data_IF_943847075416
#
_entry.id   IF_943847075416
#
_cell.length_a   1.000
_cell.length_b   1.000
_cell.length_c   1.000
_cell.angle_alpha   90.00
_cell.angle_beta   90.00
_cell.angle_gamma   90.00
#
_symmetry.space_group_name_H-M   'P 1'
#
loop_
_entity.id
_entity.type
_entity.pdbx_description
1 polymer ?
#
# COMPACT_ATOMS: atom_id res chain seq x y z
N UNK A 1 16.05 -16.42 10.39
CA UNK A 1 14.78 -15.14 10.64
C UNK A 1 15.16 -14.90 11.88
N UNK A 2 14.99 -13.22 11.35
CA UNK A 2 14.74 -12.02 12.25
C UNK A 2 13.16 -11.93 13.58
N UNK A 3 13.63 -12.20 14.65
CA UNK A 3 12.77 -11.45 15.24
C UNK A 3 12.91 -10.81 16.45
N UNK A 4 11.82 -10.32 16.92
CA UNK A 4 12.28 -8.96 17.96
C UNK A 4 12.43 -9.48 19.11
N UNK A 5 12.79 -10.49 19.47
CA UNK A 5 13.19 -10.84 20.75
C UNK A 5 14.99 -10.75 20.23
N UNK A 6 15.18 -10.66 19.28
CA UNK A 6 17.00 -10.42 19.04
C UNK A 6 17.27 -9.47 19.22
N UNK A 7 16.14 -8.25 18.91
CA UNK A 7 16.67 -6.81 19.13
C UNK A 7 16.49 -6.24 20.13
N UNK A 8 16.17 -6.83 21.13
CA UNK A 8 15.88 -6.70 22.75
C UNK A 8 16.67 -5.65 23.01
N UNK A 9 17.90 -6.49 22.59
CA UNK A 9 19.58 -6.25 23.11
C UNK A 9 20.50 -4.92 22.53
N UNK A 10 19.81 -4.40 21.10
CA UNK A 10 20.17 -3.50 20.46
C UNK A 10 20.22 -1.99 20.88
N UNK A 11 20.86 -1.21 20.44
CA UNK A 11 20.54 -0.12 19.63
C UNK A 11 20.06 0.42 18.84
N UNK A 12 19.09 1.40 18.49
CA UNK A 12 18.74 1.69 17.11
C UNK A 12 20.11 1.99 16.13
N UNK A 13 21.16 2.76 16.29
CA UNK A 13 21.94 3.19 15.76
C UNK A 13 22.80 1.65 15.05
N UNK A 14 22.76 0.33 15.65
CA UNK A 14 23.41 -1.27 15.77
C UNK A 14 21.90 -1.61 14.91
N UNK A 15 21.39 -1.40 14.66
CA UNK A 15 20.25 -1.87 13.87
C UNK A 15 20.38 -2.29 12.27
N UNK A 16 20.62 -3.49 11.56
CA UNK A 16 21.02 -3.87 10.11
C UNK A 16 19.81 -3.00 9.22
N UNK A 17 20.10 -2.99 7.72
CA UNK A 17 18.78 -2.82 7.42
C UNK A 17 17.92 -4.23 7.05
N UNK A 18 18.20 -5.13 7.13
CA UNK A 18 17.24 -6.48 7.77
C UNK A 18 16.48 -6.06 8.59
N UNK A 19 17.21 -5.70 9.71
CA UNK A 19 16.10 -5.43 11.11
C UNK A 19 15.58 -4.58 11.14
N UNK A 20 15.68 -3.25 10.33
CA UNK A 20 15.46 -2.07 10.43
C UNK A 20 14.15 -2.35 9.59
N UNK A 21 13.97 -2.84 8.40
CA UNK A 21 13.06 -3.30 7.51
C UNK A 21 11.90 -4.44 7.99
N UNK A 22 12.48 -5.33 8.71
CA UNK A 22 11.93 -6.17 9.84
C UNK A 22 10.85 -4.84 10.28
N UNK A 23 11.12 -4.35 11.05
CA UNK A 23 10.83 -3.31 12.19
C UNK A 23 9.58 -2.57 11.13
N UNK A 24 9.98 -1.94 10.17
CA UNK A 24 9.33 -1.06 9.07
C UNK A 24 7.85 -2.04 8.53
N UNK A 25 8.18 -3.48 7.91
CA UNK A 25 6.98 -4.28 7.74
C UNK A 25 6.38 -5.06 8.78
N UNK A 26 6.58 -5.11 9.71
CA UNK A 26 5.57 -5.83 10.84
C UNK A 26 4.51 -5.29 10.89
N UNK A 27 3.71 -5.98 10.45
CA UNK A 27 2.04 -6.29 10.98
C UNK A 27 1.44 -6.57 12.31
N UNK A 28 2.12 -6.48 13.26
CA UNK A 28 2.32 -6.50 14.82
C UNK A 28 1.33 -5.14 15.50
N UNK A 29 -0.24 -5.33 16.32
CA UNK A 29 -0.20 -4.35 17.06
C UNK A 29 0.61 -4.06 18.28
N UNK A 30 1.58 -4.43 18.40
CA UNK A 30 2.68 -4.64 19.79
C UNK A 30 3.68 -4.02 19.25
N UNK A 31 4.32 -2.64 19.93
CA UNK A 31 5.83 -2.32 19.46
C UNK A 31 7.08 -3.01 19.51
N UNK A 32 7.55 -2.93 18.63
CA UNK A 32 9.38 -3.97 19.10
C UNK A 32 9.60 -2.88 19.92
N UNK A 33 10.71 -3.59 20.87
CA UNK A 33 11.60 -3.54 21.42
C UNK A 33 13.05 -3.70 21.33
N UNK A 34 13.68 -2.37 21.59
CA UNK A 34 14.99 -2.33 21.51
C UNK A 34 15.81 -1.61 22.95
N UNK A 35 16.88 -2.05 22.99
CA UNK A 35 17.17 -1.61 24.16
C UNK A 35 16.76 -0.69 25.21
N UNK A 36 16.51 0.43 24.55
CA UNK A 36 15.98 2.04 25.43
C UNK A 36 14.74 2.53 24.61
N UNK A 37 14.15 1.80 23.54
CA UNK A 37 13.34 2.41 22.94
C UNK A 37 11.91 1.25 22.60
N UNK A 38 11.01 1.76 22.64
CA UNK A 38 9.81 0.80 21.48
C UNK A 38 9.95 1.48 20.20
N UNK A 39 9.69 0.67 19.31
CA UNK A 39 9.80 1.29 17.76
C UNK A 39 8.46 0.86 16.88
N UNK A 40 7.83 1.24 16.62
CA UNK A 40 6.79 1.35 15.77
C UNK A 40 6.45 1.99 14.33
N UNK A 41 6.19 1.27 13.20
CA UNK A 41 6.59 1.60 11.84
C UNK A 41 4.85 2.13 11.82
N UNK A 42 4.78 3.58 10.69
CA UNK A 42 3.96 3.86 10.10
C UNK A 42 2.94 2.63 9.63
N UNK A 43 3.63 1.51 8.50
CA UNK A 43 3.22 0.37 8.02
C UNK A 43 2.19 0.19 9.28
N UNK A 44 2.36 -0.67 10.56
CA UNK A 44 1.63 -0.98 11.24
C UNK A 44 0.26 -0.29 11.82
N UNK A 45 0.94 0.90 12.15
CA UNK A 45 -0.31 2.09 12.33
C UNK A 45 -1.51 2.07 11.56
N UNK A 46 -1.30 1.90 10.19
CA UNK A 46 -1.92 1.95 8.98
C UNK A 46 -2.67 0.78 8.92
N UNK A 47 -1.78 -0.37 9.19
CA UNK A 47 -2.40 -1.55 9.06
C UNK A 47 -3.15 -2.00 10.01
N UNK A 48 -2.59 -1.97 10.77
CA UNK A 48 -4.67 -2.15 12.43
C UNK A 48 -5.24 -0.98 12.18
N UNK A 49 -5.12 0.57 11.79
CA UNK A 49 -6.45 0.89 11.22
C UNK A 49 -7.31 0.63 10.43
N UNK A 50 -6.84 0.07 9.08
CA UNK A 50 -7.69 -0.39 8.30
C UNK A 50 -8.46 -1.67 8.92
N UNK A 51 -7.94 -2.72 10.00
CA UNK A 51 -8.36 -3.76 10.45
C UNK A 51 -9.84 -3.49 11.65
N UNK A 52 -9.83 -2.01 11.98
CA UNK A 52 -10.19 -1.40 13.29
C UNK A 52 -11.02 -1.00 12.03
N UNK A 53 -10.99 0.16 11.01
CA UNK A 53 -11.99 0.62 9.79
C UNK A 53 -13.30 -0.03 9.50
N UNK A 54 -12.87 -1.26 8.90
CA UNK A 54 -13.66 -2.15 8.13
C UNK A 54 -14.23 -2.92 8.97
N UNK A 55 -14.35 -2.94 9.92
CA UNK A 55 -15.74 -3.36 11.49
C UNK A 55 -16.44 -2.26 11.75
N UNK A 56 -15.93 -1.03 11.01
CA UNK A 56 -16.77 0.05 11.87
C UNK A 56 -17.97 0.65 10.01
N UNK A 57 -19.11 1.00 10.63
CA UNK A 57 -19.70 1.44 9.36
C UNK A 57 -19.69 2.46 9.42
N UNK A 58 -18.89 3.42 9.72
CA UNK A 58 -18.35 4.62 9.78
C UNK A 58 -17.54 4.89 8.87
N UNK A 59 -16.88 4.05 9.00
CA UNK A 59 -15.25 4.41 7.94
C UNK A 59 -14.82 3.11 7.53
N UNK A 60 -15.75 2.18 7.38
CA UNK A 60 -15.46 0.98 6.38
C UNK A 60 -15.48 1.51 4.83
N UNK A 61 -15.99 2.35 3.92
CA UNK A 61 -15.62 3.20 3.12
C UNK A 61 -14.18 3.81 2.59
N UNK A 62 -14.65 4.81 2.49
CA UNK A 62 -13.54 5.41 1.76
C UNK A 62 -11.66 4.88 2.88
N UNK A 63 -11.98 5.66 4.06
CA UNK A 63 -10.12 5.41 4.95
C UNK A 63 -9.34 3.98 4.50
N UNK A 64 -9.73 2.89 4.61
CA UNK A 64 -9.90 2.02 4.21
C UNK A 64 -9.06 1.61 2.46
N UNK A 65 -9.25 2.15 1.74
CA UNK A 65 -8.73 2.23 0.59
C UNK A 65 -7.31 3.65 0.06
N UNK A 66 -7.53 4.75 1.09
CA UNK A 66 -6.83 5.48 1.19
C UNK A 66 -5.68 5.23 2.12
N UNK A 67 -5.59 3.79 2.85
CA UNK A 67 -4.93 3.15 3.57
C UNK A 67 -4.30 2.45 3.20
N UNK A 68 -5.13 1.68 2.23
CA UNK A 68 -4.14 0.53 1.24
C UNK A 68 -3.38 0.70 0.00
N UNK A 69 -3.70 2.28 -0.13
CA UNK A 69 -3.09 2.97 -1.20
C UNK A 69 -1.65 3.20 -1.07
N UNK A 70 -1.72 4.14 0.54
CA UNK A 70 -0.36 4.71 0.99
C UNK A 70 0.38 3.00 1.66
N UNK A 71 0.18 2.22 2.00
CA UNK A 71 0.84 1.20 2.04
C UNK A 71 1.24 0.63 1.11
N UNK A 72 0.87 0.69 -0.42
CA UNK A 72 1.36 0.29 -1.35
C UNK A 72 2.33 1.69 -2.24
N UNK A 73 2.15 2.28 -1.84
CA UNK A 73 3.10 3.06 -2.30
C UNK A 73 4.53 3.70 -1.14
N UNK A 74 4.47 3.37 0.17
CA UNK A 74 5.52 2.88 1.10
C UNK A 74 6.14 2.29 0.81
N UNK A 75 5.56 0.50 0.54
CA UNK A 75 6.25 -0.35 0.04
C UNK A 75 7.22 -0.35 -1.47
N UNK A 76 6.36 0.56 -2.43
CA UNK A 76 7.40 0.56 -3.59
C UNK A 76 8.35 1.72 -3.48
N UNK A 77 8.23 2.88 -2.80
CA UNK A 77 9.06 3.53 -2.39
C UNK A 77 10.84 3.35 -1.97
N UNK A 78 10.10 2.19 -0.98
CA UNK A 78 11.15 1.89 0.43
C UNK A 78 12.01 0.80 -0.64
N UNK A 79 11.54 0.07 -1.28
CA UNK A 79 12.34 -1.15 -1.50
C UNK A 79 12.17 -1.46 -3.08
N UNK A 80 13.10 -2.42 -3.57
CA UNK A 80 13.15 -2.74 -4.43
C UNK A 80 13.90 -4.80 -4.37
N UNK A 81 13.88 -5.61 -5.18
CA UNK A 81 13.98 -6.92 -4.99
C UNK A 81 14.93 -7.30 -5.78
N UNK A 82 16.47 -7.94 -5.07
CA UNK A 82 17.35 -8.25 -5.52
C UNK A 82 17.37 -9.83 -6.41
N UNK A 83 16.48 -10.27 -6.61
CA UNK A 83 16.05 -11.26 -7.18
C UNK A 83 15.07 -11.22 -8.90
N UNK A 84 14.97 -10.27 -8.86
CA UNK A 84 14.20 -9.58 -10.07
C UNK A 84 14.46 -8.01 -10.68
N UNK A 85 14.26 -8.01 -11.92
CA UNK A 85 14.85 -6.72 -13.16
C UNK A 85 13.52 -5.68 -11.83
N UNK A 86 14.56 -4.39 -11.89
CA UNK A 86 13.49 -3.34 -11.49
C UNK A 86 12.47 -3.05 -12.09
N UNK A 87 11.27 -2.38 -11.16
CA UNK A 87 10.33 -2.09 -12.06
C UNK A 87 10.53 -0.52 -12.87
N UNK A 88 9.90 -0.85 -14.14
CA UNK A 88 10.49 0.37 -15.44
C UNK A 88 9.36 2.04 -14.29
N UNK A 89 8.57 1.73 -13.56
CA UNK A 89 7.96 2.24 -12.87
C UNK A 89 8.91 3.37 -11.91
N UNK A 90 8.26 4.49 -12.06
CA UNK A 90 8.84 5.73 -11.43
C UNK A 90 7.90 5.81 -9.73
N UNK A 91 6.77 5.47 -9.40
CA UNK A 91 5.57 5.67 -8.93
C UNK A 91 5.34 4.40 -8.12
N UNK A 92 5.85 4.45 -6.33
CA UNK A 92 5.47 3.60 -5.32
C UNK A 92 4.12 2.23 -5.45
N UNK A 93 3.46 2.80 -6.30
CA UNK A 93 2.15 1.57 -6.23
C UNK A 93 2.15 1.23 -7.62
N UNK A 94 2.55 1.55 -8.52
CA UNK A 94 2.70 0.83 -9.26
C UNK A 94 3.88 -0.07 -9.32
N UNK A 95 5.40 0.37 -8.60
CA UNK A 95 6.21 -0.23 -8.42
C UNK A 95 6.20 -1.90 -7.46
N UNK A 96 5.27 -1.54 -6.26
CA UNK A 96 4.68 -1.88 -5.23
C UNK A 96 4.18 -3.60 -5.79
N UNK A 97 3.07 -3.07 -6.86
CA UNK A 97 1.75 -4.31 -7.19
C UNK A 97 2.67 -5.18 -8.21
N UNK A 98 4.13 -4.66 -8.87
CA UNK A 98 4.74 -5.41 -9.46
C UNK A 98 5.66 -6.26 -8.77
N UNK A 99 6.43 -5.43 -7.92
CA UNK A 99 7.85 -6.61 -6.93
C UNK A 99 6.91 -7.39 -5.87
N UNK A 100 5.99 -7.13 -5.36
CA UNK A 100 5.29 -7.43 -4.01
C UNK A 100 4.02 -8.04 -4.51
N UNK A 101 2.48 -7.84 -4.88
CA UNK A 101 2.06 -8.41 -5.72
C UNK A 101 1.73 -9.02 -7.01
N UNK A 102 3.21 -8.97 -7.54
CA UNK A 102 3.86 -9.70 -8.95
C UNK A 102 3.13 -9.86 -9.52
N UNK A 103 2.38 -9.22 -10.12
CA UNK A 103 1.81 -8.19 -11.28
C UNK A 103 2.45 -8.33 -12.65
N UNK A 104 2.01 -8.56 -13.77
CA UNK A 104 2.97 -8.43 -14.78
C UNK A 104 2.67 -6.80 -15.01
N UNK A 105 4.00 -6.56 -15.62
CA UNK A 105 3.93 -4.79 -15.85
C UNK A 105 2.69 -4.93 -17.05
N UNK A 106 2.28 -3.78 -16.89
CA UNK A 106 0.87 -3.38 -17.50
C UNK A 106 -0.70 -4.37 -17.48
N UNK A 107 -0.32 -4.86 -16.45
CA UNK A 107 -1.58 -5.30 -15.78
C UNK A 107 -2.63 -4.14 -15.42
N UNK A 108 -3.35 -4.42 -16.05
CA UNK A 108 -4.49 -3.40 -16.24
C UNK A 108 -5.27 -2.93 -14.76
N UNK A 109 -5.12 -3.90 -13.77
CA UNK A 109 -5.27 -3.60 -12.73
C UNK A 109 -4.38 -2.10 -11.80
N UNK A 110 -3.13 -2.38 -12.37
CA UNK A 110 -2.20 -1.10 -11.67
C UNK A 110 -2.85 -0.04 -12.35
N UNK A 111 -3.57 -0.37 -13.34
CA UNK A 111 -3.82 1.00 -13.76
C UNK A 111 -4.96 1.86 -13.08
N UNK A 112 -5.27 0.57 -13.22
CA UNK A 112 -7.11 0.75 -12.73
C UNK A 112 -6.84 1.68 -11.19
N UNK A 113 -5.95 0.62 -9.97
CA UNK A 113 -5.68 1.18 -8.85
C UNK A 113 -4.97 2.51 -8.64
N UNK A 114 -3.61 2.71 -9.83
CA UNK A 114 -3.04 4.22 -9.91
C UNK A 114 -4.60 4.97 -10.33
N UNK A 115 -5.15 5.34 -11.20
CA UNK A 115 -6.33 6.48 -11.38
C UNK A 115 -7.69 6.47 -9.97
N UNK A 116 -7.40 5.07 -9.11
CA UNK A 116 -8.31 5.25 -8.38
C UNK A 116 -7.59 6.14 -6.99
N UNK A 117 -5.98 5.79 -6.60
CA UNK A 117 -5.56 6.47 -5.92
C UNK A 117 -4.85 7.86 -6.21
N UNK A 118 -5.16 8.41 -7.32
CA UNK A 118 -5.17 9.87 -7.92
C UNK A 118 -6.25 10.10 -7.74
N UNK A 119 -7.68 9.83 -7.13
CA UNK A 119 -8.70 10.42 -7.71
C UNK A 119 -8.98 10.50 -6.00
N UNK A 120 -8.43 10.21 -5.09
CA UNK A 120 -8.53 9.55 -3.67
C UNK A 120 -7.71 10.59 -2.74
N UNK A 121 -6.49 10.71 -3.74
CA UNK A 121 -5.19 11.19 -2.84
C UNK A 121 -5.08 12.59 -3.30
N UNK A 122 -5.91 13.51 -4.80
CA UNK A 122 -5.53 15.00 -4.93
C UNK A 122 -6.78 15.38 -4.74
N UNK A 123 -7.87 14.80 -4.97
CA UNK A 123 -9.19 15.57 -5.06
C UNK A 123 -10.11 14.92 -3.97
N UNK A 124 -9.88 13.97 -3.35
CA UNK A 124 -10.46 13.22 -2.56
C UNK A 124 -11.74 12.80 -3.10
N UNK A 125 -11.83 12.37 -4.46
CA UNK A 125 -13.23 12.41 -5.33
C UNK A 125 -13.04 10.76 -5.82
N UNK A 126 -14.14 10.47 -6.07
CA UNK A 126 -14.34 8.81 -6.66
C UNK A 126 -14.53 9.06 -8.06
N UNK A 127 -13.89 9.91 -8.66
CA UNK A 127 -13.43 10.20 -10.14
C UNK A 127 -12.26 10.66 -10.39
N UNK A 128 -11.94 10.38 -11.25
CA UNK A 128 -10.19 10.43 -11.98
C UNK A 128 -10.44 10.11 -13.24
N UNK A 129 -9.39 11.87 -13.89
CA UNK A 129 -8.89 11.33 -15.14
C UNK A 129 -7.48 10.87 -15.36
N UNK A 130 -7.26 9.79 -16.43
CA UNK A 130 -5.50 9.46 -16.51
C UNK A 130 -5.53 10.22 -17.89
N UNK A 131 -4.74 11.62 -18.03
CA UNK A 131 -4.26 11.92 -18.72
C UNK A 131 -3.34 11.65 -19.93
N UNK A 132 -2.66 10.37 -19.22
CA UNK A 132 -1.50 9.59 -20.62
C UNK A 132 -2.57 9.12 -21.19
N UNK A 133 -3.65 7.67 -20.51
CA UNK A 133 -4.75 7.25 -21.84
C UNK A 133 -5.56 8.12 -21.54
N UNK A 134 -5.69 9.37 -21.98
CA UNK A 134 -7.26 9.95 -22.00
C UNK A 134 -8.11 9.53 -21.77
N UNK A 135 -8.18 8.59 -20.29
CA UNK A 135 -9.65 7.76 -19.91
C UNK A 135 -10.15 8.53 -18.84
N UNK A 136 -11.19 8.51 -18.19
CA UNK A 136 -11.92 8.83 -17.65
C UNK A 136 -12.76 7.77 -16.53
N UNK A 137 -12.71 7.87 -15.21
CA UNK A 137 -12.83 6.61 -13.71
C UNK A 137 -14.30 7.61 -13.39
N UNK A 138 -15.47 6.51 -13.06
CA UNK A 138 -16.20 7.08 -11.76
C UNK A 138 -16.18 5.82 -11.24
N UNK A 139 -15.41 6.04 -9.55
CA UNK A 139 -15.39 4.87 -9.00
C UNK A 139 -16.64 4.31 -7.95
N UNK A 140 -17.58 2.99 -7.67
CA UNK A 140 -17.85 2.75 -6.15
C UNK A 140 -17.42 1.80 -5.99
N UNK A 141 -17.89 1.74 -4.53
CA UNK A 141 -17.44 0.52 -3.56
C UNK A 141 -18.41 -0.40 -4.00
N UNK A 142 -18.07 -1.72 -4.27
CA UNK A 142 -18.70 -2.47 -3.87
C UNK A 142 -18.03 -4.38 -3.78
N UNK A 143 -18.95 -4.79 -2.69
CA UNK A 143 -17.85 -5.92 -1.71
C UNK A 143 -18.58 -7.28 -2.73
N UNK A 144 -19.42 -7.04 -3.49
CA UNK A 144 -20.04 -8.25 -4.18
C UNK A 144 -19.45 -8.88 -5.25
N UNK A 145 -18.57 -8.06 -5.71
CA UNK A 145 -18.07 -8.06 -6.90
C UNK A 145 -16.98 -9.62 -7.00
N UNK A 146 -16.79 -10.02 -7.96
CA UNK A 146 -15.75 -11.17 -7.70
C UNK A 146 -14.44 -10.83 -7.75
N UNK A 147 -13.93 -9.59 -8.24
CA UNK A 147 -12.35 -9.56 -8.68
C UNK A 147 -12.29 -8.12 -7.57
N UNK A 148 -10.89 -7.86 -7.23
CA UNK A 148 -10.42 -6.58 -6.89
C UNK A 148 -11.22 -5.31 -8.01
N UNK A 149 -11.64 -5.44 -8.79
CA UNK A 149 -12.35 -4.72 -9.58
C UNK A 149 -12.88 -4.85 -10.41
N UNK A 150 -14.04 -4.10 -11.10
CA UNK A 150 -14.72 -4.68 -12.28
C UNK A 150 -14.89 -3.24 -13.07
N UNK A 151 -14.62 -3.73 -14.48
CA UNK A 151 -14.57 -2.29 -15.28
C UNK A 151 -16.25 -1.72 -15.72
N UNK A 152 -16.16 -0.51 -15.31
CA UNK A 152 -17.51 -0.14 -16.40
C UNK A 152 -18.12 -0.90 -17.46
N UNK A 153 -19.02 -0.51 -17.67
CA UNK A 153 -19.64 -1.27 -19.10
C UNK A 153 -19.65 -0.83 -19.95
N UNK A 154 -19.85 0.39 -19.93
CA UNK A 154 -19.32 1.58 -20.98
C UNK A 154 -18.09 3.21 -20.36
N UNK A 155 -17.51 2.78 -21.18
CA UNK A 155 -16.36 4.49 -20.53
C UNK A 155 -17.02 5.34 -20.43
N UNK A 156 -16.66 5.99 -19.39
CA UNK A 156 -17.45 7.62 -18.94
C UNK A 156 -16.67 8.97 -20.11
N UNK A 157 -17.46 9.47 -20.72
CA UNK A 157 -16.86 10.35 -21.38
C UNK A 157 -16.79 11.84 -20.92
N UNK A 158 -16.59 11.76 -19.13
CA UNK A 158 -16.24 12.93 -18.47
C UNK A 158 -18.17 14.04 -18.20
N UNK A 159 -18.88 13.86 -19.18
CA UNK A 159 -20.09 14.40 -19.51
C UNK A 159 -21.03 13.93 -18.29
N UNK A 160 -21.35 14.83 -16.91
CA UNK A 160 -22.30 14.62 -16.28
C UNK A 160 -23.41 14.13 -16.11
N UNK A 161 -24.18 14.82 -17.45
CA UNK A 161 -25.69 14.57 -17.73
C UNK A 161 -25.86 12.59 -18.24
N UNK A 162 -24.21 12.10 -19.03
CA UNK A 162 -24.71 10.63 -19.07
C UNK A 162 -24.91 9.81 -17.93
N UNK A 163 -24.36 10.56 -16.57
CA UNK A 163 -25.04 9.96 -15.25
C UNK A 163 -26.51 10.08 -14.68
N UNK A 164 -26.77 11.13 -15.48
CA UNK A 164 -28.52 11.18 -14.91
C UNK A 164 -29.70 10.37 -15.38
N UNK A 165 -28.76 9.01 -16.54
CA UNK A 165 -29.99 8.71 -17.14
C UNK A 165 -29.42 7.03 -16.26
N UNK A 166 -28.16 6.38 -16.71
CA UNK A 166 -28.08 5.10 -16.18
C UNK A 166 -26.38 5.02 -15.79
N UNK A 167 -26.07 5.61 -14.09
CA UNK A 167 -24.69 5.66 -13.76
C UNK A 167 -24.35 4.58 -13.50
N UNK A 168 -24.96 3.03 -13.56
CA UNK A 168 -24.12 1.74 -12.98
C UNK A 168 -23.21 1.59 -14.65
N UNK A 169 -23.46 2.46 -15.57
CA UNK A 169 -22.87 1.63 -17.00
C UNK A 169 -21.76 2.39 -17.02
N UNK A 170 -21.34 3.56 -16.38
CA UNK A 170 -20.17 4.45 -16.29
C UNK A 170 -19.59 3.92 -15.13
N UNK A 171 -19.50 3.33 -14.11
CA UNK A 171 -19.17 2.91 -13.17
C UNK A 171 -17.86 1.91 -12.93
N UNK A 172 -16.74 2.19 -12.70
CA UNK A 172 -15.72 1.00 -12.28
C UNK A 172 -16.13 1.00 -10.42
N UNK A 173 -16.22 -0.50 -10.41
CA UNK A 173 -16.84 -0.61 -8.89
C UNK A 173 -15.36 -1.53 -8.52
N UNK A 174 -15.05 -0.89 -7.33
CA UNK A 174 -13.83 -1.88 -6.50
C UNK A 174 -13.97 -2.67 -5.11
N UNK A 175 -13.82 -3.36 -5.16
CA UNK A 175 -13.93 -4.66 -3.89
C UNK A 175 -13.13 -4.42 -2.62
N UNK A 176 -13.00 -3.87 -1.63
CA UNK A 176 -12.12 -3.44 -0.44
C UNK A 176 -11.71 -4.49 -0.04
N UNK A 177 -12.09 -5.78 0.35
CA UNK A 177 -11.91 -7.09 1.05
C UNK A 177 -11.18 -7.48 0.27
N UNK A 178 -11.00 -7.80 -1.31
CA UNK A 178 -10.15 -8.05 -2.02
C UNK A 178 -8.80 -7.30 -2.19
N UNK A 179 -8.82 -5.66 -2.59
CA UNK A 179 -8.10 -5.27 -2.64
C UNK A 179 -7.16 -5.41 -0.89
N UNK A 180 -7.53 -5.20 -0.05
CA UNK A 180 -7.05 -5.65 1.40
C UNK A 180 -6.04 -6.50 1.42
N UNK A 181 -6.43 -7.92 0.90
CA UNK A 181 -6.11 -9.27 0.26
C UNK A 181 -4.75 -9.26 -0.48
N UNK A 182 -4.76 -8.47 -1.47
CA UNK A 182 -3.90 -8.02 -1.78
C UNK A 182 -2.70 -7.40 -1.44
N UNK A 183 -2.87 -6.07 -1.10
CA UNK A 183 -1.86 -5.27 -0.41
C UNK A 183 -1.22 -5.94 1.11
N UNK A 184 -2.31 -6.55 1.80
CA UNK A 184 -1.38 -7.80 2.67
C UNK A 184 -0.54 -8.75 2.28
N UNK A 185 -0.96 -9.55 1.68
CA UNK A 185 -0.16 -10.18 0.42
C UNK A 185 1.27 -9.53 0.03
N UNK A 186 1.20 -8.22 -0.11
CA UNK A 186 2.55 -7.22 -0.73
C UNK A 186 3.06 -7.31 0.42
N UNK A 187 2.66 -7.34 1.82
CA UNK A 187 3.50 -6.73 2.67
C UNK A 187 4.66 -8.13 3.41
N UNK A 188 3.50 -9.26 3.66
CA UNK A 188 3.67 -10.52 3.59
C UNK A 188 5.04 -11.03 2.79
N UNK A 189 4.70 -10.93 1.61
CA UNK A 189 5.90 -11.06 0.56
C UNK A 189 7.24 -10.18 0.50
N UNK A 190 7.08 -8.79 0.64
CA UNK A 190 7.76 -7.97 1.52
C UNK A 190 9.15 -8.40 2.29
N UNK A 191 8.10 -8.75 3.24
CA UNK A 191 8.69 -9.32 4.42
C UNK A 191 9.56 -10.98 4.48
N UNK A 192 9.16 -11.76 3.54
CA UNK A 192 9.60 -12.78 3.05
C UNK A 192 10.71 -12.64 2.66
N UNK A 193 10.73 -11.99 1.25
CA UNK A 193 11.98 -11.31 1.28
C UNK A 193 13.05 -11.13 1.65
N UNK A 194 12.52 -10.36 2.76
CA UNK A 194 13.59 -9.55 3.72
C UNK A 194 14.27 -10.52 4.13
N UNK A 195 13.50 -11.96 5.10
CA UNK A 195 13.98 -12.82 5.37
C UNK A 195 14.73 -13.62 4.51
N UNK A 196 14.66 -14.04 3.42
CA UNK A 196 15.46 -14.59 2.40
C UNK A 196 16.52 -13.47 2.13
N UNK A 197 16.89 -12.52 2.60
CA UNK A 197 17.78 -11.22 2.53
C UNK A 197 17.73 -10.97 0.67
N UNK A 198 16.47 -10.79 0.21
CA UNK A 198 16.42 -10.68 -1.12
C UNK A 198 15.89 -8.89 -1.34
N UNK A 199 15.47 -8.74 -0.01
CA UNK A 199 15.22 -7.30 -0.52
C UNK A 199 16.51 -6.28 -0.66
N UNK A 200 15.92 -4.72 -0.86
CA UNK A 200 17.03 -4.01 -1.21
C UNK A 200 16.52 -2.71 -0.84
N UNK A 201 17.17 -1.88 -0.43
CA UNK A 201 16.72 -0.04 0.16
C UNK A 201 16.96 0.74 -1.27
N UNK A 202 15.94 1.17 -1.60
CA UNK A 202 15.53 2.09 -2.50
C UNK A 202 15.61 3.77 -2.05
N UNK A 203 15.55 3.87 -0.78
CA UNK A 203 15.96 5.14 -0.19
C UNK A 203 17.35 6.09 -0.23
N UNK A 204 17.00 7.38 -0.98
CA UNK A 204 18.45 7.84 -1.15
C UNK A 204 19.62 8.36 0.05
N UNK A 205 18.65 8.60 1.28
CA UNK A 205 19.15 8.51 2.39
C UNK A 205 19.06 7.09 3.11
N UNK A 206 18.76 6.09 2.81
CA UNK A 206 19.54 4.72 3.33
C UNK A 206 18.73 5.23 4.34
N UNK A 207 18.92 4.05 5.26
CA UNK A 207 18.62 3.36 7.12
C UNK A 207 17.81 4.37 7.51
N UNK A 208 18.73 5.98 7.30
CA UNK A 208 18.10 6.90 8.29
C UNK A 208 16.77 7.33 7.47
N UNK A 209 16.85 7.73 6.66
CA UNK A 209 15.49 8.11 6.04
C UNK A 209 14.42 7.14 5.91
N UNK A 210 14.42 5.45 6.33
CA UNK A 210 13.69 4.64 6.33
C UNK A 210 13.03 4.44 7.93
N UNK A 211 13.94 5.22 9.03
CA UNK A 211 14.00 5.12 10.51
C UNK A 211 13.52 6.54 10.77
N UNK A 212 13.92 7.90 9.94
CA UNK A 212 12.58 8.82 10.24
C UNK A 212 11.49 9.21 9.91
N UNK A 213 11.66 8.46 8.51
CA UNK A 213 10.44 8.74 7.65
C UNK A 213 9.06 7.60 8.11
N UNK A 214 9.34 6.37 8.43
CA UNK A 214 8.63 5.36 8.87
C UNK A 214 8.88 5.13 9.71
N UNK A 215 9.50 5.05 10.52
CA UNK A 215 9.42 4.88 12.56
C UNK A 215 9.51 5.55 13.37
N UNK A 216 8.50 5.41 13.94
CA UNK A 216 8.27 6.49 15.45
C UNK A 216 9.05 5.45 16.89
N UNK A 217 9.77 5.80 17.31
CA UNK A 217 10.67 5.73 18.21
C UNK A 217 10.11 6.62 19.36
N UNK A 218 9.38 5.79 20.33
CA UNK A 218 9.36 6.50 22.02
C UNK A 218 10.72 5.83 22.84
N UNK A 219 10.94 6.53 24.05
CA UNK A 219 12.19 6.01 24.76
C UNK A 219 11.11 5.23 26.05
N UNK A 220 11.77 4.29 26.41
CA UNK A 220 11.45 3.47 27.91
C UNK A 220 12.02 4.32 29.23
N UNK A 221 11.19 4.32 30.02
CA UNK A 221 11.42 5.07 31.39
C UNK A 221 11.72 3.89 32.20
#
# INVERSE_FOLDING_TARGET
MITSIQLLKKRIDELTFEEMAFVHLSTSNSPIFVKNYQLRSTLSFIYQNICHALVNEASKQLMPYLSLCAILDQLGICYDRKDKIKPRYANGIKRALVNFSELVEDDKLIDVLYALRNGLLHNLSLTSFDKFKNKFYKFRYNIEIEGIYQDAEIEWNSNYATLDTDPEKYTTHINVEKLRALVFGSIDKANDLNQNSLLELRLEGRLRQLYFDYVRAVEIE
#
